data_IF_485977992335
#
_entry.id   IF_485977992335
#
_cell.length_a   1.000
_cell.length_b   1.000
_cell.length_c   1.000
_cell.angle_alpha   90.00
_cell.angle_beta   90.00
_cell.angle_gamma   90.00
#
_symmetry.space_group_name_H-M   'P 1'
#
loop_
_entity.id
_entity.type
_entity.pdbx_description
1 polymer ?
#
# COMPACT_ATOMS: atom_id res chain seq x y z
N UNK A 1 -6.94 -11.85 4.71
CA UNK A 1 -6.78 -10.09 4.94
C UNK A 1 -5.47 -10.60 5.19
N UNK A 2 -4.61 -9.84 4.94
CA UNK A 2 -3.24 -10.12 5.78
C UNK A 2 -3.06 -9.29 7.48
N UNK A 3 -3.06 -10.25 8.17
CA UNK A 3 -3.00 -9.86 9.17
C UNK A 3 -0.96 -9.73 9.97
N UNK A 4 -1.19 -8.92 11.01
CA UNK A 4 0.69 -8.50 11.33
C UNK A 4 0.86 -9.95 11.80
N UNK A 5 2.35 -10.37 11.09
CA UNK A 5 2.56 -11.87 11.66
C UNK A 5 2.65 -12.87 10.72
N UNK A 6 1.78 -12.56 9.61
CA UNK A 6 2.08 -13.77 8.63
C UNK A 6 3.06 -13.29 7.67
N UNK A 7 3.62 -14.07 6.87
CA UNK A 7 4.46 -13.59 5.45
C UNK A 7 4.35 -13.30 4.69
N UNK A 8 3.34 -12.16 4.00
CA UNK A 8 2.51 -11.31 3.20
C UNK A 8 3.53 -11.21 1.55
N UNK A 9 4.84 -10.95 2.28
CA UNK A 9 5.92 -10.79 1.04
C UNK A 9 6.52 -9.26 1.39
N UNK A 10 6.90 -9.24 0.90
CA UNK A 10 8.21 -7.61 0.44
C UNK A 10 6.72 -6.64 -0.28
N UNK A 11 6.95 -5.74 -0.01
CA UNK A 11 5.73 -4.51 -0.43
C UNK A 11 5.26 -3.49 0.49
N UNK A 12 4.15 -2.72 -0.31
CA UNK A 12 3.50 -1.59 0.08
C UNK A 12 2.76 -2.21 1.07
N UNK A 13 2.72 -1.90 2.76
CA UNK A 13 1.47 -1.85 3.90
C UNK A 13 1.07 -0.90 3.91
N UNK A 14 -0.47 -0.67 3.89
CA UNK A 14 -1.14 0.96 4.75
C UNK A 14 -1.78 0.18 5.56
N UNK A 15 -1.10 0.91 6.82
CA UNK A 15 -2.01 0.77 8.30
C UNK A 15 -3.38 1.52 7.91
N UNK A 16 -4.63 0.44 8.33
CA UNK A 16 -6.14 0.48 7.96
C UNK A 16 -6.90 1.50 9.26
N UNK A 17 -5.63 2.34 10.65
CA UNK A 17 -6.31 2.82 11.52
C UNK A 17 -5.81 4.13 11.13
N UNK A 18 -4.72 3.93 11.19
CA UNK A 18 -4.15 5.93 10.68
C UNK A 18 -3.58 6.07 9.37
N UNK A 19 -3.40 5.55 8.43
CA UNK A 19 -3.41 5.34 7.14
C UNK A 19 -1.64 5.51 7.01
N UNK A 20 -0.96 5.20 7.79
CA UNK A 20 1.01 5.03 7.87
C UNK A 20 1.59 4.38 6.79
N UNK A 21 1.99 4.41 5.84
CA UNK A 21 2.80 3.51 4.51
C UNK A 21 3.76 3.01 5.12
N UNK A 22 3.84 1.90 5.15
CA UNK A 22 5.14 0.61 5.92
C UNK A 22 5.33 -0.19 4.74
N UNK A 23 6.91 0.10 3.93
CA UNK A 23 7.58 -0.55 2.85
C UNK A 23 8.26 -1.97 3.85
N UNK A 24 8.15 -2.83 2.92
CA UNK A 24 8.98 -4.06 3.84
C UNK A 24 9.74 -4.34 2.66
N UNK A 25 11.40 -3.98 2.83
CA UNK A 25 12.07 -4.56 1.61
C UNK A 25 12.44 -6.10 1.37
N UNK A 26 11.99 -6.65 3.20
CA UNK A 26 12.68 -7.80 3.02
C UNK A 26 10.90 -8.95 3.03
N UNK A 27 10.86 -10.04 2.65
CA UNK A 27 9.68 -10.63 2.53
C UNK A 27 9.62 -11.69 4.10
N UNK A 28 10.56 -11.73 4.95
CA UNK A 28 10.83 -12.38 6.08
C UNK A 28 10.44 -11.53 7.39
N UNK A 29 10.48 -10.47 7.52
CA UNK A 29 10.75 -9.34 8.63
C UNK A 29 8.87 -9.11 8.90
N UNK A 30 8.97 -9.45 10.25
CA UNK A 30 7.46 -9.14 11.00
C UNK A 30 7.20 -8.05 10.54
N UNK A 31 6.18 -7.21 10.45
CA UNK A 31 5.41 -6.64 9.86
C UNK A 31 5.38 -5.62 12.00
N UNK A 32 6.02 -4.60 12.15
CA UNK A 32 6.07 -4.26 13.57
C UNK A 32 4.74 -3.81 13.47
N UNK A 33 4.14 -3.51 15.09
CA UNK A 33 2.90 -2.42 15.10
C UNK A 33 3.32 -0.73 14.80
N UNK A 34 2.01 0.12 14.33
CA UNK A 34 2.14 0.81 13.66
C UNK A 34 2.76 1.82 14.60
N UNK A 35 3.73 3.04 14.32
CA UNK A 35 4.50 3.53 15.36
C UNK A 35 4.09 4.53 15.89
N UNK A 36 2.39 4.91 14.66
CA UNK A 36 1.68 6.66 15.49
C UNK A 36 0.71 6.11 16.50
N UNK A 37 0.16 4.82 16.05
CA UNK A 37 -1.11 4.40 16.81
C UNK A 37 -1.32 2.63 17.38
N UNK A 38 0.14 2.44 17.01
CA UNK A 38 0.50 1.29 17.79
C UNK A 38 -0.62 -0.48 17.15
N UNK A 39 -1.06 -0.11 16.01
CA UNK A 39 -1.89 -0.54 15.42
C UNK A 39 -1.40 -2.05 14.58
N UNK A 40 -1.81 -3.55 14.57
CA UNK A 40 -1.82 -4.31 13.92
C UNK A 40 -2.12 -4.63 12.74
N UNK A 41 -3.00 -4.11 12.35
CA UNK A 41 -3.81 -4.26 11.27
C UNK A 41 -3.79 -3.37 9.89
N UNK A 42 -3.15 -3.64 8.87
CA UNK A 42 -2.51 -3.29 7.57
C UNK A 42 -3.44 -3.99 6.20
N UNK A 43 -3.09 -3.19 5.12
CA UNK A 43 -3.75 -3.55 3.67
C UNK A 43 -2.62 -3.63 3.27
N UNK A 44 -2.28 -4.67 2.02
CA UNK A 44 -1.10 -4.35 1.11
C UNK A 44 -1.99 -3.38 0.03
N UNK A 45 -0.87 -2.34 -0.47
CA UNK A 45 -1.13 -1.48 -1.21
C UNK A 45 -0.52 -2.10 -2.78
N UNK A 46 0.19 -3.06 -2.34
CA UNK A 46 0.53 -3.60 -3.91
C UNK A 46 -0.29 -4.15 -5.29
N UNK A 47 -1.42 -4.13 -4.51
CA UNK A 47 -2.74 -4.49 -5.62
C UNK A 47 -3.33 -3.46 -6.10
N UNK A 48 -3.49 -2.62 -5.38
CA UNK A 48 -4.45 -1.35 -5.37
C UNK A 48 -3.55 0.20 -6.49
N UNK A 49 -1.68 0.27 -6.37
CA UNK A 49 -1.19 1.03 -7.45
C UNK A 49 -1.11 0.53 -8.48
N UNK A 50 -2.42 0.14 -9.55
CA UNK A 50 -2.40 1.03 -10.62
C UNK A 50 -2.07 2.04 -10.74
N UNK A 51 -0.76 2.65 -11.42
CA UNK A 51 -0.31 3.79 -11.89
C UNK A 51 -1.26 4.42 -12.54
N UNK A 52 -1.69 5.64 -11.70
CA UNK A 52 -3.03 6.64 -11.90
C UNK A 52 -1.70 7.77 -13.37
N UNK A 53 -1.33 7.07 -14.23
CA UNK A 53 -0.91 7.38 -15.28
C UNK A 53 -1.47 7.70 -17.00
N UNK A 54 -3.01 7.52 -16.67
CA UNK A 54 -4.14 7.54 -17.85
C UNK A 54 -4.34 9.11 -17.83
N UNK A 55 -3.09 10.05 -17.47
CA UNK A 55 -3.06 11.81 -18.24
C UNK A 55 -3.42 12.09 -19.49
N UNK A 56 -4.61 12.29 -20.11
CA UNK A 56 -4.85 12.97 -21.63
C UNK A 56 -6.17 12.40 -22.33
N UNK A 57 -7.31 12.74 -22.42
CA UNK A 57 -7.58 14.37 -21.78
C UNK A 57 -6.72 15.33 -23.18
N UNK A 58 -7.17 14.68 -24.77
CA UNK A 58 -6.97 15.90 -25.85
C UNK A 58 -8.17 15.29 -26.33
N UNK A 59 -9.56 15.95 -26.50
CA UNK A 59 -10.17 16.44 -27.37
C UNK A 59 -9.25 17.47 -28.26
N UNK A 60 -8.95 16.65 -29.87
CA UNK A 60 -9.34 17.53 -30.94
C UNK A 60 -10.40 17.61 -31.51
N UNK A 61 -10.87 18.71 -31.64
CA UNK A 61 -12.23 18.93 -32.63
C UNK A 61 -11.79 20.26 -33.17
N UNK A 62 -11.00 19.56 -34.52
CA UNK A 62 -11.18 21.21 -35.66
C UNK A 62 -11.20 20.73 -36.71
N UNK A 63 -12.25 21.12 -37.25
CA UNK A 63 -13.29 21.29 -38.47
C UNK A 63 -13.69 19.60 -39.19
#
# INVERSE_FOLDING_TARGET
MPHTGEEPGAGLYRCTRCGQAVHLDDAGDRLPPCPECHHTEFVSASLTERPRGARSARRLNED
#
